data_IF_223365449087
#
_entry.id   IF_223365449087
#
_cell.length_a   1.000
_cell.length_b   1.000
_cell.length_c   1.000
_cell.angle_alpha   90.00
_cell.angle_beta   90.00
_cell.angle_gamma   90.00
#
_symmetry.space_group_name_H-M   'P 1'
#
loop_
_entity.id
_entity.type
_entity.pdbx_description
1 polymer ?
#
# COMPACT_ATOMS: atom_id res chain seq x y z
N UNK A 1 23.03 29.44 6.01
CA UNK A 1 21.60 29.38 6.54
C UNK A 1 22.46 28.92 8.02
N UNK A 2 21.94 28.77 9.23
CA UNK A 2 21.90 28.39 10.10
C UNK A 2 20.66 27.43 10.46
N UNK A 3 21.10 25.95 10.60
CA UNK A 3 20.01 24.93 10.88
C UNK A 3 19.59 25.46 12.14
N UNK A 4 19.85 25.97 13.65
CA UNK A 4 19.23 26.38 14.06
C UNK A 4 17.93 27.31 14.09
N UNK A 5 18.92 28.40 13.77
CA UNK A 5 17.84 29.55 13.33
C UNK A 5 16.45 29.22 12.22
N UNK A 6 16.44 28.60 11.45
CA UNK A 6 15.57 27.67 10.57
C UNK A 6 14.15 26.89 11.79
N UNK A 7 15.08 26.41 12.58
CA UNK A 7 14.23 25.47 14.03
C UNK A 7 13.42 26.68 14.33
N UNK A 8 14.70 27.56 15.40
CA UNK A 8 13.76 28.42 16.06
C UNK A 8 12.61 28.95 15.01
N UNK A 9 12.80 29.43 14.06
CA UNK A 9 11.50 30.28 13.49
C UNK A 9 10.13 28.97 12.89
N UNK A 10 10.52 28.19 12.59
CA UNK A 10 9.86 27.21 13.20
C UNK A 10 8.89 26.26 13.99
N UNK A 11 9.71 26.35 15.22
CA UNK A 11 9.50 26.14 16.74
C UNK A 11 8.62 27.29 17.28
N UNK A 12 8.52 28.77 16.48
CA UNK A 12 8.09 30.28 16.83
C UNK A 12 6.96 30.26 16.53
N UNK A 13 6.68 29.19 15.13
CA UNK A 13 5.36 29.31 14.38
C UNK A 13 5.42 30.10 13.21
N UNK A 14 6.95 30.51 12.58
CA UNK A 14 6.51 31.24 11.62
C UNK A 14 6.84 30.14 10.41
N UNK A 15 5.98 30.74 8.76
CA UNK A 15 6.52 29.87 7.52
C UNK A 15 7.82 30.08 7.28
N UNK A 16 8.31 28.78 6.64
CA UNK A 16 9.65 28.44 6.45
C UNK A 16 8.86 28.85 4.31
N UNK A 17 10.41 29.59 3.94
CA UNK A 17 11.14 29.39 2.84
C UNK A 17 11.09 28.15 2.39
N UNK A 18 10.72 28.36 1.09
CA UNK A 18 11.03 27.00 -0.11
C UNK A 18 12.83 26.54 0.21
N UNK A 19 13.81 28.12 -0.25
CA UNK A 19 15.12 27.65 0.50
C UNK A 19 15.65 27.35 2.13
N UNK A 20 15.16 27.42 2.57
CA UNK A 20 15.26 27.50 4.30
C UNK A 20 15.10 25.70 4.08
N UNK A 21 13.97 25.31 3.75
CA UNK A 21 13.50 23.52 3.39
C UNK A 21 14.46 22.93 2.63
N UNK A 22 15.03 23.39 1.68
CA UNK A 22 16.03 23.20 0.62
C UNK A 22 17.46 22.86 1.26
N UNK A 23 18.05 24.18 2.30
CA UNK A 23 18.26 23.91 3.10
C UNK A 23 19.09 22.91 3.82
N UNK A 24 17.72 22.44 4.69
CA UNK A 24 17.93 21.34 5.60
C UNK A 24 18.10 20.31 5.53
N UNK A 25 17.44 19.83 4.06
CA UNK A 25 16.69 18.74 3.46
C UNK A 25 18.39 18.30 3.13
N UNK A 26 19.35 19.28 1.96
CA UNK A 26 19.90 18.87 1.05
C UNK A 26 21.43 18.47 2.36
N UNK A 27 21.26 19.49 3.50
CA UNK A 27 22.53 19.68 4.66
C UNK A 27 21.94 18.05 5.73
N UNK A 28 21.41 17.31 5.55
CA UNK A 28 21.08 16.14 5.91
C UNK A 28 21.46 15.20 4.93
N UNK A 29 21.61 15.15 3.78
CA UNK A 29 22.12 14.64 2.99
C UNK A 29 23.71 14.89 2.19
N UNK A 30 24.43 15.87 2.76
CA UNK A 30 25.04 16.40 2.93
C UNK A 30 26.34 16.01 3.91
N UNK A 31 25.69 16.14 5.39
CA UNK A 31 26.32 15.92 6.49
C UNK A 31 26.13 16.97 7.13
N UNK A 32 25.96 18.11 6.77
CA UNK A 32 26.17 19.36 7.43
C UNK A 32 25.21 19.91 8.55
N UNK A 33 24.01 19.29 8.26
CA UNK A 33 22.61 19.03 9.17
C UNK A 33 22.64 17.90 10.27
N UNK A 34 22.82 17.90 11.05
CA UNK A 34 22.85 16.73 12.10
C UNK A 34 21.19 15.73 12.22
N UNK A 35 21.40 14.61 12.57
CA UNK A 35 20.09 14.32 12.85
C UNK A 35 19.52 14.53 14.19
N UNK A 36 20.22 15.35 15.42
CA UNK A 36 19.07 16.12 16.47
C UNK A 36 18.81 17.01 15.46
N UNK A 37 19.15 17.88 14.49
CA UNK A 37 18.70 19.19 14.06
C UNK A 37 17.41 18.90 13.42
N UNK A 38 17.38 17.39 12.97
CA UNK A 38 16.11 17.04 11.62
C UNK A 38 15.33 16.65 12.69
N UNK A 39 15.44 15.73 13.78
CA UNK A 39 14.53 15.88 14.81
C UNK A 39 14.25 16.63 15.43
N UNK A 40 14.77 17.59 15.80
CA UNK A 40 14.22 19.01 16.08
C UNK A 40 13.21 20.13 15.65
N UNK A 41 13.62 19.75 14.35
CA UNK A 41 12.47 19.98 13.06
C UNK A 41 10.95 19.61 12.88
N UNK A 42 11.17 18.23 12.98
CA UNK A 42 10.69 17.43 13.17
C UNK A 42 9.55 17.71 13.76
N UNK A 43 9.77 17.37 15.24
CA UNK A 43 9.11 18.36 16.47
C UNK A 43 8.70 19.47 16.42
N UNK A 44 9.12 20.23 16.12
CA UNK A 44 8.74 21.59 15.89
C UNK A 44 7.63 21.42 14.54
N UNK A 45 7.56 21.14 13.73
CA UNK A 45 6.54 20.48 12.69
C UNK A 45 5.53 19.97 13.58
N UNK A 46 5.42 18.88 14.00
CA UNK A 46 4.35 18.02 14.91
C UNK A 46 3.35 19.06 15.54
N UNK A 47 4.29 20.02 16.30
CA UNK A 47 3.65 20.73 17.09
C UNK A 47 2.82 22.55 16.42
N UNK A 48 3.33 22.62 15.11
CA UNK A 48 2.90 24.45 14.43
C UNK A 48 2.57 23.81 13.12
N UNK A 49 2.55 22.46 13.06
CA UNK A 49 1.90 22.22 11.76
C UNK A 49 2.92 22.91 10.15
N UNK A 50 2.53 22.42 9.04
CA UNK A 50 3.00 22.89 7.72
C UNK A 50 1.91 23.70 6.86
N UNK A 51 2.13 24.79 6.63
CA UNK A 51 1.33 25.16 5.38
C UNK A 51 1.76 24.57 4.04
N UNK A 52 0.39 24.39 2.90
CA UNK A 52 0.56 23.98 2.03
C UNK A 52 1.71 24.01 1.70
N UNK A 53 2.52 25.05 1.15
CA UNK A 53 3.50 26.05 0.30
C UNK A 53 5.17 25.24 0.67
N UNK A 54 5.11 25.06 2.43
CA UNK A 54 5.83 24.48 3.01
C UNK A 54 6.21 23.02 2.73
N UNK A 55 4.77 22.35 3.01
CA UNK A 55 4.72 20.66 2.19
C UNK A 55 4.80 20.82 1.10
N UNK A 56 4.36 21.52 0.52
CA UNK A 56 5.09 21.25 -1.06
C UNK A 56 6.75 21.37 -1.72
N UNK A 57 7.13 22.45 -0.88
CA UNK A 57 9.12 22.79 -0.71
C UNK A 57 9.53 21.48 -0.11
N UNK A 58 9.06 20.70 1.24
CA UNK A 58 9.77 19.78 1.88
C UNK A 58 9.64 18.67 0.67
N UNK A 59 8.34 18.54 0.33
CA UNK A 59 7.86 17.27 -0.81
C UNK A 59 8.87 17.25 -2.24
N UNK A 60 9.47 18.38 -2.59
CA UNK A 60 9.78 18.66 -3.39
C UNK A 60 11.66 18.28 -3.36
N UNK A 61 12.20 19.40 -1.85
CA UNK A 61 13.57 18.70 -1.72
C UNK A 61 13.62 17.36 -1.29
N UNK A 62 12.51 16.56 -0.83
CA UNK A 62 13.31 15.24 -0.86
C UNK A 62 13.20 14.39 -1.67
N UNK A 63 11.90 14.57 -3.15
CA UNK A 63 12.06 13.98 -3.94
C UNK A 63 13.38 14.54 -4.87
N UNK A 64 13.97 15.65 -5.10
CA UNK A 64 15.05 16.24 -5.38
C UNK A 64 16.65 15.98 -4.83
N UNK A 65 16.40 15.22 -3.52
CA UNK A 65 17.47 14.52 -2.77
C UNK A 65 18.36 13.15 -3.78
N UNK A 66 17.45 12.96 -4.73
CA UNK A 66 17.71 11.73 -5.50
C UNK A 66 17.55 11.86 -6.91
N UNK A 67 17.07 10.63 -7.71
CA UNK A 67 17.05 10.22 -8.61
C UNK A 67 15.39 10.57 -8.69
N UNK A 68 14.90 11.04 -9.85
CA UNK A 68 13.95 11.31 -10.61
C UNK A 68 13.88 10.90 -12.03
N UNK A 69 12.72 9.38 -11.88
CA UNK A 69 12.69 8.79 -13.41
C UNK A 69 11.59 9.59 -14.30
N UNK A 70 12.27 9.60 -15.42
CA UNK A 70 11.41 10.02 -16.47
C UNK A 70 11.60 8.44 -17.67
N UNK A 71 9.82 8.52 -17.94
CA UNK A 71 9.32 8.11 -18.76
C UNK A 71 8.48 8.48 -19.97
N UNK A 72 9.39 9.65 -20.24
CA UNK A 72 8.52 10.61 -21.37
C UNK A 72 8.60 9.99 -22.82
N UNK A 73 9.77 8.66 -23.14
CA UNK A 73 9.56 7.47 -24.06
C UNK A 73 8.61 6.84 -23.83
N UNK A 74 7.78 6.35 -22.76
CA UNK A 74 6.42 5.59 -23.60
C UNK A 74 5.46 6.33 -24.09
N UNK A 75 4.70 4.81 -24.98
CA UNK A 75 4.01 5.64 -26.01
C UNK A 75 2.28 6.04 -25.10
N UNK A 76 2.48 5.54 -23.53
CA UNK A 76 0.95 6.45 -23.09
C UNK A 76 1.29 6.72 -21.30
N UNK A 77 0.53 7.31 -21.00
CA UNK A 77 0.48 7.89 -19.42
C UNK A 77 1.63 6.98 -18.40
N UNK A 78 2.54 7.16 -17.91
CA UNK A 78 2.64 6.96 -16.22
C UNK A 78 2.16 6.95 -15.37
N UNK A 79 1.25 5.93 -14.57
CA UNK A 79 0.37 6.04 -13.78
C UNK A 79 1.08 5.32 -12.33
N UNK A 80 0.43 5.37 -11.26
CA UNK A 80 0.64 4.97 -10.47
C UNK A 80 -0.80 4.89 -9.04
N UNK A 81 -0.49 3.89 -8.51
CA UNK A 81 -1.23 3.53 -6.93
C UNK A 81 -0.53 3.62 -5.74
N UNK A 82 -0.74 4.80 -4.78
CA UNK A 82 -0.08 4.47 -3.52
C UNK A 82 -1.77 3.81 -2.51
N UNK A 83 -1.32 3.17 -1.76
CA UNK A 83 -2.08 2.58 -0.48
C UNK A 83 -1.36 3.00 1.19
N UNK A 84 -2.33 3.85 1.66
CA UNK A 84 -1.72 3.89 3.06
C UNK A 84 -1.45 2.35 3.85
N UNK A 85 -2.07 1.46 3.45
CA UNK A 85 -1.63 -0.03 4.02
C UNK A 85 -2.70 -0.01 4.69
N UNK A 86 -2.97 -1.78 4.56
CA UNK A 86 -4.11 -2.42 5.07
C UNK A 86 -4.06 -3.92 5.43
N UNK A 87 -5.00 -4.75 6.07
CA UNK A 87 -4.76 -5.96 5.96
C UNK A 87 -5.99 -6.98 4.91
N UNK A 88 -5.30 -7.43 4.17
CA UNK A 88 -5.82 -7.69 2.95
C UNK A 88 -5.39 -7.14 1.51
N UNK A 89 -4.95 -6.33 1.77
CA UNK A 89 -4.96 -5.06 0.97
C UNK A 89 -3.94 -5.67 -0.26
N UNK A 90 -4.52 -6.76 -1.07
CA UNK A 90 -3.79 -7.18 -2.39
C UNK A 90 -4.17 -6.31 -3.84
N UNK A 91 -4.63 -5.14 -3.65
CA UNK A 91 -5.21 -4.37 -4.75
C UNK A 91 -4.08 -4.31 -5.82
N UNK A 92 -2.92 -3.83 -5.54
CA UNK A 92 -1.71 -3.29 -6.34
C UNK A 92 -1.52 -4.57 -7.36
N UNK A 93 -1.75 -5.90 -7.04
CA UNK A 93 -1.24 -6.93 -7.93
C UNK A 93 -1.69 -7.32 -8.69
N UNK A 94 -3.47 -7.03 -9.23
CA UNK A 94 -4.08 -7.40 -9.75
C UNK A 94 -4.34 -5.65 -10.35
N UNK A 95 -4.22 -4.39 -10.39
CA UNK A 95 -4.60 -3.09 -10.46
C UNK A 95 -3.59 -2.72 -11.79
N UNK A 96 -2.42 -2.91 -11.13
CA UNK A 96 -0.77 -2.84 -12.14
C UNK A 96 -1.53 -3.35 -13.04
N UNK A 97 -2.08 -4.74 -13.51
CA UNK A 97 -1.65 -5.34 -15.12
C UNK A 97 -3.05 -4.83 -15.54
N UNK A 98 -4.14 -4.82 -14.95
CA UNK A 98 -5.24 -4.22 -15.49
C UNK A 98 -5.25 -2.68 -16.21
N UNK A 99 -4.65 -1.87 -15.35
CA UNK A 99 -4.36 -0.80 -15.82
C UNK A 99 -3.37 -1.14 -16.95
N UNK A 100 -2.29 -1.93 -17.25
CA UNK A 100 -1.39 -2.40 -18.66
C UNK A 100 -2.14 -2.76 -19.26
N UNK A 101 -3.61 -3.48 -19.35
CA UNK A 101 -4.48 -3.92 -20.31
C UNK A 101 -5.34 -2.86 -21.04
N UNK A 102 -5.37 -1.89 -20.58
CA UNK A 102 -6.31 -0.68 -20.96
C UNK A 102 -5.19 0.39 -21.60
N UNK A 103 -3.45 0.04 -21.47
CA UNK A 103 -2.97 1.17 -22.07
C UNK A 103 -2.05 2.36 -21.17
N UNK A 104 -2.36 2.14 -19.91
CA UNK A 104 -1.48 2.87 -19.14
C UNK A 104 -0.27 2.20 -18.81
N UNK A 105 0.93 3.08 -18.23
CA UNK A 105 2.22 2.28 -18.23
C UNK A 105 2.46 2.53 -16.33
N UNK A 106 2.77 1.61 -14.93
CA UNK A 106 2.79 1.35 -14.15
C UNK A 106 4.09 1.28 -13.58
N UNK A 107 5.19 1.56 -13.66
CA UNK A 107 6.41 2.15 -12.82
C UNK A 107 6.16 2.20 -11.07
N UNK A 108 5.50 0.52 -10.76
CA UNK A 108 4.82 0.97 -9.44
C UNK A 108 6.46 0.86 -8.35
N UNK A 109 6.43 1.67 -7.57
CA UNK A 109 7.30 1.53 -6.64
C UNK A 109 6.61 1.24 -5.62
N UNK A 110 7.05 0.60 -4.80
CA UNK A 110 6.21 -0.27 -3.00
C UNK A 110 6.82 -0.19 -2.24
N UNK A 111 6.57 -0.42 -0.99
CA UNK A 111 7.24 -0.72 0.21
C UNK A 111 7.38 -2.16 0.83
N UNK A 112 7.91 -2.41 1.74
CA UNK A 112 7.86 -3.86 2.78
C UNK A 112 7.04 -3.81 3.92
N UNK A 113 6.06 -4.16 4.30
CA UNK A 113 5.39 -3.87 5.35
C UNK A 113 5.89 -3.09 6.59
N UNK A 114 4.45 -2.33 6.77
CA UNK A 114 4.99 -1.55 8.27
C UNK A 114 3.77 -1.84 8.97
N UNK A 115 4.46 -1.56 10.85
CA UNK A 115 3.44 -2.07 11.80
C UNK A 115 3.02 -3.16 11.60
N UNK A 116 1.58 -3.26 11.63
CA UNK A 116 0.55 -4.67 11.18
C UNK A 116 0.13 -4.60 10.29
N UNK A 117 0.52 -3.24 8.83
CA UNK A 117 0.30 -3.63 7.59
C UNK A 117 0.96 -4.87 6.96
N UNK A 118 0.72 -5.61 5.89
CA UNK A 118 1.58 -6.66 4.95
C UNK A 118 1.88 -5.73 3.62
N UNK A 119 3.14 -5.57 3.45
CA UNK A 119 3.94 -5.00 1.77
C UNK A 119 3.67 -5.66 0.95
N UNK A 120 3.41 -4.65 0.14
CA UNK A 120 3.06 -5.25 -1.64
C UNK A 120 4.29 -6.53 -1.82
N UNK A 121 5.80 -5.70 -1.94
CA UNK A 121 6.94 -6.46 -1.60
C UNK A 121 7.14 -7.91 -1.33
N UNK A 122 6.78 -7.53 0.23
CA UNK A 122 6.87 -8.89 0.90
C UNK A 122 5.98 -10.44 0.35
N UNK A 123 4.82 -9.86 0.24
CA UNK A 123 3.68 -10.53 -1.10
C UNK A 123 4.59 -11.53 -2.50
N UNK A 124 5.49 -10.40 -2.99
CA UNK A 124 5.96 -10.53 -4.18
C UNK A 124 7.16 -11.64 -4.29
N UNK A 125 8.16 -11.16 -3.21
CA UNK A 125 9.43 -12.12 -2.48
C UNK A 125 8.91 -13.32 -2.20
N UNK A 126 7.45 -13.76 -2.08
CA UNK A 126 6.71 -14.55 -2.35
C UNK A 126 7.30 -15.82 -3.00
N UNK A 127 6.75 -15.11 -4.33
CA UNK A 127 6.74 -15.79 -5.85
C UNK A 127 9.03 -16.16 -5.90
N UNK A 128 8.91 -17.31 -6.13
CA UNK A 128 10.44 -17.87 -6.26
C UNK A 128 10.70 -17.22 -7.09
N UNK A 129 12.03 -16.38 -6.89
CA UNK A 129 12.86 -15.84 -8.01
C UNK A 129 12.34 -14.22 -8.83
N UNK A 130 11.32 -13.52 -7.97
CA UNK A 130 10.87 -12.61 -8.19
C UNK A 130 11.57 -11.60 -7.79
N UNK A 131 12.46 -10.12 -8.43
CA UNK A 131 13.57 -10.22 -8.25
C UNK A 131 12.79 -8.82 -8.19
N UNK A 132 12.24 -8.48 -7.12
CA UNK A 132 11.88 -7.08 -5.92
C UNK A 132 12.44 -5.92 -6.19
N UNK A 133 14.21 -6.03 -6.47
CA UNK A 133 15.19 -4.93 -6.89
C UNK A 133 15.68 -5.33 -8.09
N UNK A 134 15.12 -4.93 -8.97
CA UNK A 134 16.26 -5.06 -10.27
C UNK A 134 16.77 -4.04 -10.31
N UNK A 135 18.06 -4.39 -11.82
CA UNK A 135 18.55 -3.31 -11.92
C UNK A 135 17.81 -2.47 -13.33
N UNK A 136 18.17 -0.63 -13.25
CA UNK A 136 17.24 -0.11 -13.77
C UNK A 136 17.32 -0.44 -15.29
N UNK A 137 17.34 -0.69 -16.01
CA UNK A 137 17.81 -1.51 -17.45
C UNK A 137 16.36 -2.79 -17.81
N UNK A 138 16.13 -3.56 -16.40
CA UNK A 138 15.42 -4.58 -16.33
C UNK A 138 14.22 -4.08 -16.06
N UNK A 139 13.92 -2.98 -15.19
CA UNK A 139 12.94 -2.49 -14.79
C UNK A 139 12.09 -1.36 -15.64
N UNK A 140 12.93 -0.99 -16.28
CA UNK A 140 13.05 0.19 -17.89
C UNK A 140 11.95 -0.79 -18.88
N UNK A 141 13.07 -1.87 -19.36
CA UNK A 141 12.67 -3.15 -19.84
C UNK A 141 11.30 -3.58 -19.86
N UNK A 142 11.25 -4.15 -18.69
CA UNK A 142 9.42 -4.68 -18.28
C UNK A 142 8.82 -4.03 -18.25
N UNK A 143 8.48 -2.53 -17.44
CA UNK A 143 7.82 -1.50 -17.81
C UNK A 143 7.12 -1.59 -19.18
N UNK A 144 8.41 -1.25 -20.57
CA UNK A 144 7.85 -0.48 -21.83
C UNK A 144 7.44 -2.00 -22.80
N UNK A 145 7.83 -3.55 -21.98
CA UNK A 145 7.30 -4.41 -23.01
C UNK A 145 6.27 -5.13 -22.01
N UNK A 146 5.67 -5.24 -21.44
CA UNK A 146 4.62 -5.84 -20.33
C UNK A 146 3.35 -4.47 -20.01
N UNK A 147 3.85 -3.46 -19.88
CA UNK A 147 3.08 -2.24 -19.23
C UNK A 147 3.29 -1.78 -17.65
N UNK A 148 3.84 -3.04 -17.08
CA UNK A 148 3.82 -2.68 -15.73
C UNK A 148 4.91 -3.02 -15.05
N UNK A 149 5.68 -3.04 -13.56
CA UNK A 149 6.11 -3.49 -12.96
C UNK A 149 6.02 -2.74 -11.40
N UNK A 150 6.12 -4.07 -10.14
CA UNK A 150 5.91 -3.65 -9.30
C UNK A 150 7.54 -3.44 -8.48
N UNK A 151 8.60 -2.69 -8.05
CA UNK A 151 9.51 -2.85 -7.36
C UNK A 151 9.94 -2.54 -6.11
N UNK A 152 10.99 -2.76 -5.52
CA UNK A 152 10.64 -1.69 -4.60
C UNK A 152 11.26 -0.13 -4.74
N UNK A 153 11.86 0.14 -3.41
CA UNK A 153 12.38 2.09 -3.60
C UNK A 153 14.35 1.26 -4.22
N UNK A 154 14.61 1.82 -4.76
CA UNK A 154 16.09 1.71 -4.83
C UNK A 154 16.80 2.87 -4.38
N UNK A 155 18.08 2.61 -3.67
CA UNK A 155 18.62 3.43 -2.76
C UNK A 155 18.92 5.12 -3.13
N UNK A 156 18.59 5.43 -4.69
CA UNK A 156 18.52 6.64 -4.93
C UNK A 156 17.47 7.37 -5.17
N UNK A 157 16.32 6.73 -4.77
CA UNK A 157 15.03 7.03 -4.96
C UNK A 157 14.79 7.88 -3.69
N UNK A 158 14.46 9.51 -3.74
CA UNK A 158 14.58 10.13 -3.06
C UNK A 158 15.20 10.20 -1.10
N UNK A 159 16.43 9.44 -1.31
CA UNK A 159 17.53 9.38 -0.17
C UNK A 159 17.37 10.19 1.08
N UNK A 160 16.93 11.12 1.23
CA UNK A 160 16.42 12.42 2.21
C UNK A 160 15.22 11.89 2.74
N UNK A 161 13.99 10.77 2.24
CA UNK A 161 13.05 10.40 2.66
C UNK A 161 13.43 9.21 3.69
N UNK A 162 14.35 8.21 3.12
CA UNK A 162 15.15 7.22 4.26
C UNK A 162 15.44 7.92 5.33
N UNK A 163 16.02 8.46 5.51
CA UNK A 163 16.57 9.40 6.49
C UNK A 163 16.12 10.03 7.27
N UNK A 164 15.46 10.87 6.98
CA UNK A 164 14.11 11.53 7.55
C UNK A 164 13.36 10.49 8.34
N UNK A 165 12.67 9.39 7.54
CA UNK A 165 11.86 8.43 8.46
C UNK A 165 12.40 7.75 9.27
N UNK A 166 13.63 7.65 9.15
CA UNK A 166 14.52 6.84 10.57
C UNK A 166 14.34 7.69 11.68
N UNK A 167 14.90 8.65 11.38
CA UNK A 167 14.52 9.95 12.75
C UNK A 167 13.28 9.69 12.99
N UNK A 168 12.43 9.85 12.40
CA UNK A 168 10.71 10.16 12.76
C UNK A 168 10.28 8.70 13.63
N UNK A 169 10.74 7.69 13.60
CA UNK A 169 10.47 6.53 14.19
C UNK A 169 10.54 6.42 14.99
N UNK A 170 11.99 7.19 15.73
CA UNK A 170 12.63 6.92 16.96
C UNK A 170 12.80 8.51 17.77
N UNK A 171 11.41 9.03 17.47
CA UNK A 171 11.82 10.41 17.92
C UNK A 171 10.20 10.84 18.02
N UNK A 172 8.89 9.81 17.77
CA UNK A 172 7.49 10.11 18.20
C UNK A 172 6.76 11.14 17.56
N UNK A 173 7.57 11.11 15.97
CA UNK A 173 7.05 11.98 15.11
C UNK A 173 6.57 11.45 13.61
N UNK A 174 6.23 10.31 13.62
CA UNK A 174 5.65 9.73 12.66
C UNK A 174 4.20 10.40 12.12
N UNK A 175 3.35 10.74 13.05
CA UNK A 175 2.01 10.59 13.05
C UNK A 175 1.63 12.29 11.95
N UNK A 176 2.61 12.94 12.36
CA UNK A 176 2.36 14.08 11.48
C UNK A 176 1.77 14.24 10.42
N UNK A 177 0.81 14.53 9.81
CA UNK A 177 0.20 14.43 8.29
C UNK A 177 1.35 15.57 7.77
N UNK A 178 1.79 16.43 7.66
CA UNK A 178 2.78 17.44 7.03
C UNK A 178 3.93 16.09 6.69
N UNK A 179 4.41 15.43 7.95
CA UNK A 179 5.36 14.71 7.44
C UNK A 179 5.17 13.79 6.50
N UNK A 180 4.43 13.15 7.42
CA UNK A 180 3.23 11.84 6.14
C UNK A 180 3.28 12.47 4.65
N UNK A 181 2.40 13.01 4.44
CA UNK A 181 2.45 13.56 3.16
C UNK A 181 3.52 14.03 2.29
N UNK A 182 4.52 14.84 2.34
CA UNK A 182 6.23 14.75 2.12
C UNK A 182 6.34 13.63 2.07
N UNK A 183 6.63 12.32 2.63
CA UNK A 183 7.36 11.09 3.13
C UNK A 183 6.93 10.30 1.87
N UNK A 184 5.32 10.40 1.74
CA UNK A 184 4.92 9.11 0.83
C UNK A 184 4.68 9.82 -0.72
N UNK A 185 4.73 11.34 -0.75
CA UNK A 185 4.67 12.09 -2.14
C UNK A 185 5.90 12.22 -2.85
N UNK A 186 7.22 12.61 -2.20
CA UNK A 186 8.36 12.49 -2.29
C UNK A 186 8.78 11.07 -3.31
N UNK A 187 8.71 10.44 -2.98
CA UNK A 187 9.02 8.93 -3.60
C UNK A 187 8.14 9.07 -4.90
N UNK A 188 6.88 9.16 -4.77
CA UNK A 188 5.61 9.03 -5.63
C UNK A 188 6.08 9.80 -6.89
N UNK A 189 6.38 11.61 -6.48
CA UNK A 189 6.72 12.32 -7.77
C UNK A 189 8.51 11.95 -8.15
N UNK A 190 9.02 11.04 -7.53
CA UNK A 190 10.52 10.94 -7.89
C UNK A 190 10.07 9.78 -8.95
N UNK A 191 9.02 8.87 -8.78
CA UNK A 191 8.86 7.84 -10.00
C UNK A 191 8.54 8.38 -11.08
N UNK A 192 8.51 9.86 -11.27
CA UNK A 192 8.27 9.95 -13.07
C UNK A 192 6.86 10.03 -13.62
N UNK A 193 6.02 9.97 -12.01
CA UNK A 193 4.41 9.97 -13.14
C UNK A 193 3.55 10.99 -13.52
N UNK A 194 2.90 10.98 -14.19
CA UNK A 194 1.60 11.46 -15.08
C UNK A 194 0.61 12.25 -14.44
N UNK A 195 -0.02 10.58 -13.47
CA UNK A 195 -1.09 11.04 -11.97
C UNK A 195 -0.78 9.79 -11.19
N UNK A 196 -1.57 10.03 -10.41
CA UNK A 196 -1.37 9.23 -9.28
C UNK A 196 -2.98 9.28 -8.59
N UNK A 197 -3.27 8.19 -8.15
CA UNK A 197 -4.49 7.95 -7.65
C UNK A 197 -3.95 7.34 -6.25
N UNK A 198 -4.50 8.04 -5.07
CA UNK A 198 -4.22 7.54 -3.32
C UNK A 198 -5.61 6.51 -3.33
N UNK A 199 -5.37 5.47 -1.90
CA UNK A 199 -5.83 4.25 -1.16
C UNK A 199 -6.00 4.77 -0.13
N UNK A 200 -6.60 5.52 0.81
CA UNK A 200 -6.59 6.22 2.28
C UNK A 200 -7.27 5.27 2.92
N UNK A 201 -6.41 4.43 3.73
CA UNK A 201 -7.79 3.46 4.82
C UNK A 201 -8.40 4.05 5.66
N UNK A 202 -9.52 4.02 6.04
CA UNK A 202 -10.79 4.35 7.59
C UNK A 202 -10.88 3.22 8.16
N UNK A 203 -10.52 3.27 9.48
CA UNK A 203 -11.41 2.04 10.11
C UNK A 203 -10.09 1.04 11.19
N UNK A 204 -10.80 0.19 11.42
CA UNK A 204 -10.01 -0.53 12.65
C UNK A 204 -9.12 -0.96 12.03
N UNK A 205 -8.82 -1.21 11.19
CA UNK A 205 -7.04 -1.96 10.43
C UNK A 205 -6.44 -0.77 9.68
N UNK A 206 -6.67 0.45 9.74
CA UNK A 206 -6.23 1.77 9.14
C UNK A 206 -5.08 2.10 9.65
N UNK A 207 -4.25 2.97 9.14
CA UNK A 207 -3.54 3.85 9.94
C UNK A 207 -4.32 5.21 10.44
N UNK A 208 -5.31 5.54 9.74
CA UNK A 208 -5.83 6.39 10.27
C UNK A 208 -7.58 6.19 10.72
N UNK A 209 -7.90 5.93 12.04
CA UNK A 209 -8.86 4.96 12.23
C UNK A 209 -10.69 5.86 12.28
N UNK A 210 -9.72 7.34 12.09
CA UNK A 210 -11.41 8.39 12.30
C UNK A 210 -11.44 8.62 10.88
N UNK A 211 -12.59 9.25 10.03
CA UNK A 211 -13.09 9.38 9.11
C UNK A 211 -12.58 10.98 8.72
N UNK A 212 -12.48 11.67 10.48
CA UNK A 212 -12.47 12.90 9.81
C UNK A 212 -10.56 13.42 9.67
N UNK A 213 -9.71 12.45 10.14
CA UNK A 213 -8.38 11.97 10.03
C UNK A 213 -7.84 11.43 8.77
N UNK A 214 -8.65 10.46 8.50
CA UNK A 214 -8.88 9.90 6.82
C UNK A 214 -8.29 11.00 5.95
N UNK A 215 -9.16 11.74 5.86
CA UNK A 215 -9.67 13.60 4.94
C UNK A 215 -8.61 14.13 4.76
N UNK A 216 -8.67 14.61 6.28
CA UNK A 216 -7.27 15.13 6.32
C UNK A 216 -6.17 14.75 5.73
N UNK A 217 -5.74 13.50 5.89
CA UNK A 217 -4.46 12.73 5.45
C UNK A 217 -4.91 13.09 3.32
N UNK A 218 -5.98 12.98 3.00
CA UNK A 218 -6.36 12.50 2.00
C UNK A 218 -6.03 14.01 0.86
N UNK A 219 -7.06 14.84 1.61
CA UNK A 219 -6.62 15.88 1.28
C UNK A 219 -5.40 16.66 1.28
N UNK A 220 -4.97 16.31 2.29
CA UNK A 220 -3.36 17.20 2.22
C UNK A 220 -2.53 16.50 1.04
N UNK A 221 -2.63 15.16 1.11
CA UNK A 221 -1.85 14.04 -0.08
C UNK A 221 -1.87 14.88 -1.12
N UNK A 222 -3.25 15.22 -1.73
CA UNK A 222 -4.10 15.62 -2.55
C UNK A 222 -3.64 16.94 -3.25
N UNK A 223 -3.80 17.88 -2.36
CA UNK A 223 -3.66 19.35 -2.32
C UNK A 223 -1.83 19.58 -2.47
N UNK A 224 -0.96 18.66 -2.12
CA UNK A 224 0.58 18.72 -1.98
C UNK A 224 1.02 18.03 -3.48
N UNK A 225 0.23 16.96 -4.10
CA UNK A 225 0.91 16.52 -5.47
C UNK A 225 0.47 17.18 -6.71
N UNK A 226 -0.95 17.66 -6.17
CA UNK A 226 -1.27 18.86 -7.57
C UNK A 226 -0.58 20.29 -7.21
N UNK A 227 0.11 20.57 -5.92
CA UNK A 227 0.97 21.78 -6.03
C UNK A 227 2.18 21.32 -6.38
N UNK A 228 2.39 20.18 -6.48
CA UNK A 228 3.97 19.80 -7.09
C UNK A 228 3.60 19.59 -8.15
N UNK A 229 2.66 19.80 -9.45
CA UNK A 229 2.37 19.25 -10.98
C UNK A 229 2.07 18.24 -11.03
N UNK A 230 1.65 17.38 -9.51
CA UNK A 230 0.98 15.85 -10.33
C UNK A 230 -0.23 15.65 -10.29
N UNK A 231 -1.30 15.59 -11.10
CA UNK A 231 -2.85 15.60 -11.25
C UNK A 231 -2.55 14.25 -10.14
N UNK A 232 -4.00 14.32 -9.56
CA UNK A 232 -3.72 13.14 -8.42
C UNK A 232 -5.31 13.24 -7.53
N UNK A 233 -5.93 12.09 -7.84
CA UNK A 233 -7.27 11.99 -7.06
C UNK A 233 -6.89 11.07 -5.95
N UNK A 234 -7.58 10.69 -4.22
CA UNK A 234 -7.78 9.96 -3.39
C UNK A 234 -9.10 9.25 -3.44
N UNK A 235 -9.09 8.03 -2.85
CA UNK A 235 -10.50 7.49 -2.63
C UNK A 235 -9.92 7.24 -0.80
N UNK A 236 -10.93 7.37 -0.04
CA UNK A 236 -10.93 7.23 1.02
C UNK A 236 -12.16 5.21 1.12
N UNK A 237 -10.83 4.13 1.22
CA UNK A 237 -11.70 3.13 1.68
C UNK A 237 -11.72 2.12 2.86
N UNK A 238 -12.62 1.45 3.22
CA UNK A 238 -13.04 1.05 4.30
C UNK A 238 -12.03 -0.04 4.81
N UNK A 239 -11.51 -0.06 5.96
CA UNK A 239 -10.66 -0.91 6.30
C UNK A 239 -11.33 -1.54 7.66
N UNK A 240 -12.48 -1.74 8.34
CA UNK A 240 -12.97 -2.00 9.07
C UNK A 240 -13.10 -3.79 8.95
N UNK A 241 -12.60 -4.39 7.80
CA UNK A 241 -12.30 -5.72 8.11
C UNK A 241 -11.44 -5.92 6.99
N UNK A 242 -10.69 -6.64 6.48
CA UNK A 242 -9.68 -7.23 5.84
C UNK A 242 -10.20 -7.20 4.14
N UNK A 243 -9.44 -6.59 3.31
CA UNK A 243 -9.85 -6.31 2.11
C UNK A 243 -10.38 -7.36 1.27
N UNK A 244 -9.11 -8.43 1.29
CA UNK A 244 -9.25 -9.64 1.07
C UNK A 244 -9.54 -10.50 1.92
N UNK A 245 -10.35 -11.99 1.50
CA UNK A 245 -10.39 -13.05 2.05
C UNK A 245 -8.84 -13.66 2.37
N UNK A 246 -8.07 -13.15 2.67
CA UNK A 246 -6.88 -13.46 2.83
C UNK A 246 -5.53 -12.60 3.39
N UNK A 247 -4.86 -12.83 4.68
CA UNK A 247 -4.37 -11.97 5.16
C UNK A 247 -2.42 -13.04 5.22
N UNK A 248 -1.75 -12.36 4.61
CA UNK A 248 -0.55 -13.03 4.62
C UNK A 248 0.65 -12.73 2.83
N UNK A 249 1.31 -13.43 2.98
CA UNK A 249 2.34 -12.93 1.61
C UNK A 249 2.04 -14.21 0.84
N UNK A 250 2.09 -15.27 0.71
CA UNK A 250 1.82 -16.69 -0.36
C UNK A 250 0.85 -16.56 -0.71
N UNK A 251 -0.28 -16.17 0.41
CA UNK A 251 -1.88 -16.59 0.81
C UNK A 251 -2.38 -15.32 -0.30
N UNK A 252 -1.74 -14.24 0.11
CA UNK A 252 -2.09 -12.70 -0.73
C UNK A 252 -1.98 -12.97 -2.15
N UNK A 253 -1.13 -13.71 -2.81
CA UNK A 253 -0.55 -13.49 -4.02
C UNK A 253 -1.49 -14.89 -4.51
N UNK A 254 -1.46 -16.23 -3.99
CA UNK A 254 -2.55 -17.51 -4.19
C UNK A 254 -4.13 -15.80 -4.51
N UNK A 255 -4.45 -15.83 -3.42
CA UNK A 255 -5.68 -14.58 -3.83
C UNK A 255 -6.22 -13.92 -5.21
N UNK A 256 -4.43 -13.04 -5.33
CA UNK A 256 -4.31 -11.96 -6.65
C UNK A 256 -4.89 -12.90 -7.65
N UNK A 257 -3.96 -14.24 -7.73
CA UNK A 257 -4.10 -15.37 -8.65
C UNK A 257 -5.66 -15.65 -8.95
N UNK A 258 -5.84 -15.92 -8.15
CA UNK A 258 -7.67 -16.08 -8.15
C UNK A 258 -8.68 -14.99 -8.22
N UNK A 259 -8.03 -13.75 -7.84
CA UNK A 259 -9.01 -12.58 -8.63
C UNK A 259 -9.01 -12.79 -9.70
N UNK A 260 -7.40 -12.63 -10.08
CA UNK A 260 -7.07 -12.57 -11.69
C UNK A 260 -8.16 -13.32 -12.89
N UNK A 261 -8.44 -14.35 -12.20
CA UNK A 261 -9.03 -15.64 -13.26
C UNK A 261 -10.49 -15.75 -12.27
N UNK A 262 -10.91 -14.98 -11.74
CA UNK A 262 -12.54 -15.63 -10.58
C UNK A 262 -12.75 -13.94 -9.93
N UNK A 263 -12.69 -12.45 -10.72
CA UNK A 263 -12.88 -11.61 -10.15
C UNK A 263 -14.04 -11.36 -9.03
N UNK A 264 -15.47 -11.96 -10.11
CA UNK A 264 -16.48 -12.43 -8.78
C UNK A 264 -16.78 -12.70 -7.79
N UNK A 265 -15.49 -13.68 -7.53
CA UNK A 265 -15.95 -14.36 -6.65
C UNK A 265 -15.16 -13.42 -4.86
N UNK A 266 -14.95 -12.58 -5.41
CA UNK A 266 -14.16 -11.59 -4.43
C UNK A 266 -14.75 -9.82 -4.80
N UNK A 267 -15.94 -9.70 -4.36
CA UNK A 267 -16.98 -8.60 -4.17
C UNK A 267 -16.26 -7.27 -3.88
N UNK A 268 -16.03 -7.48 -3.06
CA UNK A 268 -15.16 -6.16 -2.10
C UNK A 268 -14.04 -6.13 -2.56
N UNK A 269 -13.15 -6.68 -2.41
CA UNK A 269 -11.80 -6.17 -3.17
C UNK A 269 -11.81 -6.00 -4.82
N UNK A 270 -12.81 -6.65 -5.19
CA UNK A 270 -13.36 -6.36 -6.97
C UNK A 270 -13.74 -4.86 -6.97
N UNK A 271 -14.87 -3.80 -6.08
CA UNK A 271 -15.11 -2.74 -6.10
C UNK A 271 -14.07 -2.08 -6.04
N UNK A 272 -13.28 -2.04 -4.99
CA UNK A 272 -12.06 -1.16 -4.59
C UNK A 272 -11.04 -0.83 -5.51
N UNK A 273 -10.68 -2.09 -6.65
CA UNK A 273 -10.10 -2.55 -6.99
C UNK A 273 -10.21 -1.58 -8.90
N UNK A 274 -11.53 -1.70 -9.13
CA UNK A 274 -12.03 -1.27 -10.44
C UNK A 274 -12.19 0.29 -9.96
N UNK A 275 -13.11 0.90 -8.87
CA UNK A 275 -13.00 2.22 -8.61
C UNK A 275 -11.56 2.90 -8.58
N UNK A 276 -10.58 2.44 -8.18
CA UNK A 276 -8.72 3.22 -8.38
C UNK A 276 -8.45 2.84 -9.43
N UNK A 277 -8.93 1.33 -10.53
CA UNK A 277 -8.40 2.11 -11.86
C UNK A 277 -8.92 2.71 -12.42
N UNK A 278 -10.14 2.66 -12.54
CA UNK A 278 -10.97 3.98 -13.22
C UNK A 278 -10.60 5.11 -12.80
N UNK A 279 -10.45 5.57 -11.68
CA UNK A 279 -9.49 6.99 -11.38
C UNK A 279 -8.37 7.37 -12.30
N UNK A 280 -7.52 6.07 -12.11
CA UNK A 280 -5.96 6.36 -12.97
C UNK A 280 -6.58 6.03 -14.50
N UNK A 281 -7.07 5.57 -14.93
CA UNK A 281 -7.11 5.52 -16.48
C UNK A 281 -8.31 7.12 -16.91
N UNK A 282 -9.34 7.58 -16.06
CA UNK A 282 -9.32 8.81 -16.39
C UNK A 282 -8.06 10.11 -16.34
N UNK A 283 -7.38 10.12 -15.25
CA UNK A 283 -6.02 10.88 -14.80
C UNK A 283 -5.41 10.65 -15.91
N UNK A 284 -4.75 9.48 -16.74
CA UNK A 284 -4.49 8.90 -17.66
C UNK A 284 -4.96 9.99 -19.40
N UNK A 285 -6.10 9.91 -19.06
CA UNK A 285 -6.90 10.74 -20.24
C UNK A 285 -7.13 9.39 -21.22
N UNK A 286 -6.79 7.99 -20.74
CA UNK A 286 -7.48 7.12 -21.42
C UNK A 286 -8.59 6.45 -21.72
N UNK A 287 -9.37 7.08 -20.74
CA UNK A 287 -11.12 6.96 -20.65
C UNK A 287 -11.86 8.50 -20.41
N UNK A 288 -12.63 8.76 -21.15
CA UNK A 288 -13.45 10.02 -21.27
C UNK A 288 -14.15 10.63 -19.67
N UNK A 289 -14.60 9.56 -18.79
CA UNK A 289 -15.31 9.41 -17.66
C UNK A 289 -14.84 8.02 -16.56
N UNK A 290 -15.24 7.92 -15.51
CA UNK A 290 -15.23 6.92 -14.39
C UNK A 290 -16.06 5.86 -15.62
N UNK A 291 -16.99 6.38 -15.89
CA UNK A 291 -18.36 5.11 -16.13
C UNK A 291 -17.38 4.06 -17.52
N UNK A 292 -16.96 4.83 -18.46
CA UNK A 292 -16.20 3.98 -19.41
C UNK A 292 -14.82 3.56 -19.27
N UNK A 293 -14.56 4.29 -17.93
CA UNK A 293 -12.90 3.45 -17.14
C UNK A 293 -13.36 2.00 -16.28
N UNK A 294 -14.36 2.17 -15.30
CA UNK A 294 -15.05 1.07 -15.08
C UNK A 294 -15.46 -0.05 -15.51
N UNK A 295 -15.90 0.11 -16.84
CA UNK A 295 -16.08 -1.12 -17.75
C UNK A 295 -14.92 -1.42 -18.29
N UNK A 296 -13.98 -0.45 -18.81
CA UNK A 296 -12.37 -0.85 -19.64
C UNK A 296 -11.45 -1.41 -18.33
N UNK A 297 -11.83 -1.23 -17.06
CA UNK A 297 -11.13 -2.10 -16.22
C UNK A 297 -12.09 -3.49 -16.23
N UNK A 298 -12.97 -3.38 -15.90
CA UNK A 298 -13.91 -4.66 -16.19
C UNK A 298 -13.61 -6.15 -17.11
N UNK A 299 -13.32 -5.00 -18.26
CA UNK A 299 -13.31 -5.61 -19.30
C UNK A 299 -11.86 -6.09 -19.62
N UNK A 300 -11.13 -5.77 -19.38
CA UNK A 300 -9.35 -6.24 -18.89
C UNK A 300 -9.47 -7.59 -17.90
N UNK A 301 -10.38 -7.54 -17.21
CA UNK A 301 -10.18 -8.66 -16.02
C UNK A 301 -10.73 -9.85 -16.35
N UNK A 302 -12.35 -9.58 -17.22
CA UNK A 302 -13.01 -10.54 -17.42
C UNK A 302 -12.94 -11.36 -18.89
N UNK A 303 -12.15 -10.72 -19.61
CA UNK A 303 -11.02 -11.13 -21.10
C UNK A 303 -9.98 -11.89 -20.71
N UNK A 304 -9.61 -11.60 -19.40
CA UNK A 304 -8.15 -12.73 -18.94
C UNK A 304 -7.13 -11.37 -19.31
N UNK A 305 -7.48 -10.55 -19.80
CA UNK A 305 -5.80 -9.80 -20.31
C UNK A 305 -4.98 -9.07 -19.03
N UNK A 306 -5.73 -8.76 -17.99
CA UNK A 306 -5.19 -8.77 -16.65
C UNK A 306 -3.94 -9.91 -16.40
N UNK A 307 -4.86 -11.10 -16.06
CA UNK A 307 -4.03 -12.07 -15.93
C UNK A 307 -2.65 -12.65 -16.77
N UNK A 308 -2.59 -12.20 -17.91
CA UNK A 308 -1.56 -12.64 -19.06
C UNK A 308 -0.87 -11.39 -18.33
N UNK A 309 -0.87 -9.96 -18.64
CA UNK A 309 0.21 -9.10 -18.11
C UNK A 309 0.85 -9.25 -17.02
N UNK A 310 0.03 -9.78 -15.59
CA UNK A 310 0.49 -10.50 -14.28
C UNK A 310 1.50 -11.63 -14.87
N UNK A 311 1.30 -12.70 -15.66
CA UNK A 311 2.40 -13.44 -15.72
C UNK A 311 3.53 -13.44 -16.55
N UNK A 312 3.30 -11.81 -17.09
CA UNK A 312 4.81 -11.81 -18.20
C UNK A 312 5.11 -10.63 -17.15
N UNK A 313 4.92 -9.54 -16.16
CA UNK A 313 5.34 -9.03 -15.54
C UNK A 313 6.06 -9.90 -14.54
N UNK A 314 5.96 -11.16 -13.67
CA UNK A 314 6.08 -12.03 -12.85
C UNK A 314 7.69 -12.77 -13.67
N UNK A 315 7.44 -13.34 -14.93
CA UNK A 315 8.06 -13.81 -15.80
C UNK A 315 9.46 -12.77 -16.23
N UNK A 316 9.01 -11.59 -16.17
CA UNK A 316 9.98 -10.27 -16.42
C UNK A 316 10.85 -10.37 -15.34
N UNK A 317 10.66 -10.20 -14.48
CA UNK A 317 11.21 -9.85 -13.19
C UNK A 317 11.73 -10.83 -12.53
N UNK A 318 11.68 -12.44 -13.32
CA UNK A 318 12.45 -13.81 -12.80
C UNK A 318 11.91 -14.80 -12.15
N UNK A 319 10.72 -14.11 -11.81
CA UNK A 319 9.41 -15.29 -11.61
C UNK A 319 9.16 -16.39 -12.79
N UNK A 320 8.04 -17.53 -12.46
CA UNK A 320 8.40 -18.58 -12.77
C UNK A 320 7.35 -18.06 -13.64
N UNK A 321 7.31 -18.77 -15.38
CA UNK A 321 6.59 -18.34 -16.11
C UNK A 321 4.84 -19.16 -16.01
N UNK A 322 5.23 -19.75 -15.44
CA UNK A 322 3.53 -21.03 -15.25
C UNK A 322 3.06 -20.69 -14.05
N UNK A 323 3.33 -19.39 -13.17
CA UNK A 323 2.97 -19.63 -12.03
C UNK A 323 1.55 -19.29 -12.19
N UNK A 324 0.93 -18.77 -13.16
CA UNK A 324 -0.65 -18.83 -12.90
C UNK A 324 -1.31 -20.16 -13.08
N UNK A 325 -1.00 -21.18 -13.71
CA UNK A 325 -1.25 -22.27 -14.25
C UNK A 325 -1.05 -23.49 -13.08
N UNK A 326 0.39 -23.10 -12.20
CA UNK A 326 0.81 -24.11 -10.95
C UNK A 326 1.12 -23.09 -10.03
N UNK A 327 -0.11 -22.55 -9.98
CA UNK A 327 0.19 -21.97 -8.37
C UNK A 327 0.88 -22.49 -7.35
N UNK A 328 0.85 -23.85 -6.91
CA UNK A 328 0.58 -24.49 -5.80
C UNK A 328 2.36 -25.11 -5.75
N UNK A 329 2.89 -25.12 -6.69
CA UNK A 329 4.35 -25.56 -6.98
C UNK A 329 5.29 -24.67 -6.77
N UNK A 330 5.13 -23.27 -6.36
CA UNK A 330 5.88 -22.22 -6.73
C UNK A 330 5.82 -21.62 -5.44
N UNK A 331 4.48 -21.18 -4.69
CA UNK A 331 4.11 -20.92 -3.51
C UNK A 331 4.12 -21.37 -2.26
N UNK A 332 5.10 -21.01 -1.24
CA UNK A 332 5.14 -21.70 0.17
C UNK A 332 4.15 -21.80 0.81
N UNK A 333 3.56 -22.84 1.34
CA UNK A 333 2.50 -23.45 2.02
C UNK A 333 3.10 -24.22 3.43
N UNK A 334 2.44 -23.57 4.61
CA UNK A 334 2.58 -23.75 5.59
C UNK A 334 2.66 -25.09 5.98
N UNK A 335 3.26 -26.31 6.68
CA UNK A 335 3.47 -27.36 7.40
C UNK A 335 1.42 -27.59 8.36
N UNK A 336 1.39 -26.49 8.67
CA UNK A 336 0.04 -26.84 9.66
C UNK A 336 -1.14 -25.88 9.31
N UNK A 337 -2.51 -26.34 9.01
CA UNK A 337 -3.41 -25.62 8.50
C UNK A 337 -4.18 -25.53 9.75
N UNK A 338 -5.06 -25.11 10.35
CA UNK A 338 -6.38 -25.03 11.53
C UNK A 338 -7.43 -24.24 11.23
N UNK A 339 -9.05 -24.99 11.33
CA UNK A 339 -9.97 -23.93 11.07
C UNK A 339 -9.57 -22.98 12.51
N UNK A 340 -10.39 -21.76 12.65
CA UNK A 340 -10.21 -20.83 13.92
C UNK A 340 -12.31 -20.83 13.85
N UNK A 341 -12.69 -21.90 14.49
CA UNK A 341 -14.13 -21.79 14.96
C UNK A 341 -14.69 -20.90 16.20
N UNK A 342 -15.48 -20.24 15.71
CA UNK A 342 -16.19 -18.75 16.96
C UNK A 342 -16.42 -19.56 17.99
N UNK A 343 -16.08 -18.83 19.35
CA UNK A 343 -16.93 -19.60 20.15
C UNK A 343 -18.51 -19.52 20.64
N UNK A 344 -19.45 -19.21 19.53
CA UNK A 344 -20.63 -19.22 19.67
C UNK A 344 -21.09 -18.90 17.75
N UNK A 345 -21.92 -19.63 17.85
CA UNK A 345 -22.61 -19.50 16.18
C UNK A 345 -23.03 -18.06 16.03
N UNK A 346 -23.00 -17.59 15.12
CA UNK A 346 -23.61 -16.20 14.61
C UNK A 346 -23.10 -15.37 13.26
N UNK A 347 -23.35 -13.94 13.68
CA UNK A 347 -23.20 -13.38 12.38
C UNK A 347 -21.90 -12.23 12.95
N UNK A 348 -21.10 -12.09 11.81
CA UNK A 348 -19.64 -11.61 12.29
C UNK A 348 -20.13 -9.73 12.11
N UNK A 349 -20.22 -9.48 13.30
CA UNK A 349 -20.88 -8.08 14.03
C UNK A 349 -19.88 -6.52 13.53
N UNK A 350 -18.34 -7.38 13.96
CA UNK A 350 -17.14 -6.36 14.03
C UNK A 350 -15.66 -7.30 13.88
N UNK A 351 -14.97 -6.75 13.49
CA UNK A 351 -13.30 -7.48 13.48
C UNK A 351 -12.79 -5.88 13.36
N UNK A 352 -11.37 -6.72 14.60
CA UNK A 352 -10.61 -5.82 15.39
C UNK A 352 -9.67 -5.93 13.80
N UNK A 353 -9.23 -5.17 12.87
CA UNK A 353 -8.88 -5.82 11.24
C UNK A 353 -7.06 -5.84 12.00
N UNK A 354 -6.68 -4.84 12.86
CA UNK A 354 -5.54 -4.33 13.38
C UNK A 354 -5.05 -5.44 13.90
N UNK A 355 -5.76 -6.29 14.63
CA UNK A 355 -5.48 -7.33 15.37
C UNK A 355 -5.14 -8.48 14.30
N UNK A 356 -6.11 -8.69 13.32
CA UNK A 356 -5.50 -10.00 11.96
C UNK A 356 -3.93 -9.05 12.33
N UNK A 357 -3.57 -8.57 11.38
CA UNK A 357 -2.36 -7.74 11.39
C UNK A 357 -1.21 -8.31 12.41
N UNK A 358 -1.42 -8.29 13.16
CA UNK A 358 -0.52 -8.04 14.30
C UNK A 358 -0.26 -9.89 14.69
N UNK A 359 -1.54 -10.60 14.42
CA UNK A 359 -1.55 -11.92 14.52
C UNK A 359 -0.35 -12.60 13.05
N UNK A 360 -0.33 -11.77 12.14
CA UNK A 360 0.59 -12.32 10.78
C UNK A 360 1.77 -12.09 11.68
N UNK A 361 1.84 -10.77 12.00
CA UNK A 361 3.72 -10.64 12.40
C UNK A 361 3.62 -11.48 13.24
N UNK A 362 3.09 -11.91 14.76
CA UNK A 362 3.37 -13.08 15.48
C UNK A 362 3.94 -14.42 14.80
N UNK A 363 2.53 -14.79 13.60
CA UNK A 363 3.61 -15.85 13.23
C UNK A 363 4.91 -15.88 12.39
N UNK A 364 4.99 -14.51 11.88
CA UNK A 364 6.23 -14.18 11.83
C UNK A 364 6.06 -13.94 10.33
N UNK A 365 4.62 -13.76 9.92
CA UNK A 365 4.51 -13.64 8.61
C UNK A 365 4.32 -12.25 8.05
N UNK A 366 5.35 -11.33 9.23
CA UNK A 366 6.07 -10.17 8.34
C UNK A 366 6.92 -9.58 10.13
N UNK A 367 7.49 -8.45 10.03
CA UNK A 367 8.57 -7.99 10.69
C UNK A 367 8.70 -7.28 12.15
N UNK A 368 9.48 -7.64 13.19
CA UNK A 368 9.60 -6.74 13.88
C UNK A 368 10.75 -5.71 14.14
N UNK A 369 11.88 -6.49 13.69
CA UNK A 369 12.63 -5.76 12.98
C UNK A 369 13.10 -5.86 11.59
N UNK A 370 13.36 -4.27 10.89
CA UNK A 370 13.44 -4.64 9.64
C UNK A 370 14.42 -5.53 8.78
N UNK A 371 15.40 -6.27 9.83
CA UNK A 371 16.17 -7.66 9.11
C UNK A 371 15.88 -8.35 9.14
N UNK A 372 14.49 -8.60 9.84
CA UNK A 372 13.63 -10.08 10.26
C UNK A 372 13.65 -10.60 8.80
N UNK A 373 13.93 -11.67 8.89
CA UNK A 373 13.56 -13.10 7.94
C UNK A 373 11.97 -13.26 8.07
N UNK A 374 10.99 -12.94 6.80
CA UNK A 374 9.40 -13.55 7.14
C UNK A 374 9.39 -15.29 6.75
N UNK A 375 8.50 -15.36 6.93
CA UNK A 375 8.15 -16.92 6.59
C UNK A 375 6.96 -16.62 5.50
N UNK A 376 7.30 -16.66 4.59
CA UNK A 376 5.66 -16.50 3.31
C UNK A 376 4.15 -17.26 3.09
N UNK A 377 4.32 -18.36 3.53
CA UNK A 377 3.45 -19.15 3.51
C UNK A 377 2.72 -19.20 5.02
N UNK A 378 2.73 -18.64 6.00
CA UNK A 378 1.74 -18.45 7.33
C UNK A 378 0.60 -16.96 6.95
N UNK A 379 -0.24 -16.99 7.88
CA UNK A 379 -1.27 -16.34 7.64
C UNK A 379 -2.77 -17.13 8.25
N UNK A 380 -3.35 -15.94 7.37
CA UNK A 380 -4.95 -16.42 7.48
C UNK A 380 -5.22 -16.88 5.92
N UNK A 381 -6.20 -17.40 5.79
CA UNK A 381 -7.25 -17.74 4.48
C UNK A 381 -8.53 -17.79 4.75
N UNK A 382 -9.30 -17.60 3.69
CA UNK A 382 -10.98 -17.91 3.74
C UNK A 382 -11.40 -17.22 4.96
N UNK A 383 -11.17 -16.03 5.25
CA UNK A 383 -11.35 -14.90 6.72
C UNK A 383 -13.25 -14.60 6.08
N UNK A 384 -14.01 -14.56 7.46
CA UNK A 384 -14.84 -14.48 7.37
C UNK A 384 -15.19 -13.06 7.28
N UNK A 385 -15.90 -12.03 6.15
CA UNK A 385 -16.48 -10.79 6.37
C UNK A 385 -17.36 -10.49 7.45
N UNK A 386 -17.60 -9.11 7.56
CA UNK A 386 -18.86 -8.28 7.77
C UNK A 386 -20.14 -8.84 7.77
N UNK A 387 -20.69 -9.44 7.98
CA UNK A 387 -22.05 -9.86 8.02
C UNK A 387 -22.19 -11.63 7.43
N UNK A 388 -21.22 -12.07 7.55
CA UNK A 388 -21.05 -13.49 7.34
C UNK A 388 -21.39 -14.17 8.37
N UNK A 389 -22.14 -15.59 7.99
CA UNK A 389 -22.29 -16.10 9.52
C UNK A 389 -21.23 -17.02 9.51
N UNK A 390 -21.23 -17.60 10.68
CA UNK A 390 -20.01 -18.19 11.25
C UNK A 390 -20.49 -19.63 12.25
N UNK A 391 -20.08 -20.78 12.25
CA UNK A 391 -20.45 -21.80 13.39
C UNK A 391 -19.54 -22.79 13.00
N UNK A 392 -20.11 -23.99 13.66
CA UNK A 392 -19.56 -25.25 13.41
C UNK A 392 -19.22 -25.96 12.15
N UNK A 393 -20.27 -25.33 11.06
CA UNK A 393 -19.44 -25.71 9.85
C UNK A 393 -18.86 -24.63 8.80
N UNK A 394 -18.77 -23.53 9.21
CA UNK A 394 -18.02 -22.02 8.76
C UNK A 394 -17.04 -21.52 9.61
N UNK A 395 -15.70 -22.07 9.75
CA UNK A 395 -14.87 -20.89 11.03
C UNK A 395 -15.02 -19.55 10.17
N UNK A 396 -14.40 -18.59 11.30
CA UNK A 396 -14.03 -17.42 11.08
C UNK A 396 -12.59 -17.23 9.95
N UNK A 397 -12.15 -18.13 9.92
CA UNK A 397 -10.96 -18.23 8.96
C UNK A 397 -10.10 -19.56 8.78
N UNK A 398 -9.12 -20.18 8.32
CA UNK A 398 -8.08 -20.58 7.96
C UNK A 398 -6.94 -20.25 8.34
N UNK A 399 -6.26 -21.16 9.95
CA UNK A 399 -4.97 -20.31 10.43
C UNK A 399 -3.83 -21.36 9.07
N UNK A 400 -2.83 -20.57 8.88
CA UNK A 400 -1.55 -21.32 8.17
C UNK A 400 -0.09 -21.25 9.59
N UNK A 401 0.09 -21.91 9.81
CA UNK A 401 1.04 -21.50 10.95
C UNK A 401 2.07 -22.74 10.63
N UNK A 402 3.76 -22.31 11.09
CA UNK A 402 4.88 -23.31 10.59
C UNK A 402 4.94 -24.27 12.03
N UNK A 403 3.98 -24.12 12.77
CA UNK A 403 4.05 -25.09 14.02
C UNK A 403 2.87 -25.14 14.46
N UNK A 404 1.92 -26.34 15.45
CA UNK A 404 0.90 -26.59 15.90
C UNK A 404 0.62 -25.87 17.18
N UNK A 405 1.79 -25.40 17.63
CA UNK A 405 1.78 -24.30 18.97
C UNK A 405 1.57 -22.83 18.19
N UNK A 406 2.43 -22.73 17.05
CA UNK A 406 1.51 -21.38 16.54
C UNK A 406 0.20 -21.33 16.02
N UNK A 407 0.03 -22.02 15.47
CA UNK A 407 -1.66 -22.77 15.33
C UNK A 407 -2.59 -22.19 15.92
N UNK A 408 -2.11 -22.90 17.23
CA UNK A 408 -2.75 -22.36 18.36
C UNK A 408 -3.50 -21.14 19.07
N UNK A 409 -2.31 -20.26 18.84
CA UNK A 409 -1.76 -19.25 19.47
C UNK A 409 -2.95 -17.99 18.14
N UNK A 410 -2.54 -18.52 17.31
CA UNK A 410 -3.32 -17.49 16.10
C UNK A 410 -4.93 -18.16 15.91
N UNK A 411 -5.48 -18.84 16.07
CA UNK A 411 -6.76 -19.81 16.28
C UNK A 411 -6.92 -18.70 17.37
N UNK A 412 -6.54 -18.74 18.55
CA UNK A 412 -7.32 -17.65 19.49
C UNK A 412 -7.34 -16.21 19.54
N UNK A 413 -5.68 -15.66 18.77
CA UNK A 413 -5.88 -14.33 18.10
C UNK A 413 -7.26 -14.02 17.07
N UNK A 414 -7.49 -15.11 16.14
CA UNK A 414 -8.32 -14.63 15.37
C UNK A 414 -9.81 -14.84 16.33
N UNK A 415 -10.26 -15.74 16.93
CA UNK A 415 -11.42 -15.66 17.65
C UNK A 415 -11.34 -14.21 18.18
N UNK A 416 -10.40 -13.64 19.04
CA UNK A 416 -10.19 -12.50 19.81
C UNK A 416 -10.58 -11.13 18.96
N UNK A 417 -10.21 -11.30 17.80
CA UNK A 417 -10.78 -10.37 16.83
C UNK A 417 -11.69 -10.06 16.27
N UNK A 418 -12.66 -11.60 16.57
CA UNK A 418 -14.05 -11.19 16.04
C UNK A 418 -14.76 -10.77 17.12
N UNK A 419 -15.96 -9.96 16.53
CA UNK A 419 -17.17 -10.24 17.30
C UNK A 419 -18.27 -10.83 16.49
N UNK A 420 -19.50 -11.32 16.84
CA UNK A 420 -20.36 -12.16 16.51
C UNK A 420 -21.90 -12.45 16.93
N UNK A 421 -22.86 -11.60 16.50
CA UNK A 421 -24.57 -11.85 17.10
C UNK A 421 -25.24 -12.62 16.83
N UNK A 422 -26.59 -13.06 16.97
CA UNK A 422 -27.64 -13.74 16.67
C UNK A 422 -28.13 -13.07 15.02
N UNK A 423 -28.60 -11.86 15.83
CA UNK A 423 -29.22 -11.22 14.36
C UNK A 423 -28.80 -9.76 14.30
N UNK A 424 -28.56 -9.16 12.98
CA UNK A 424 -28.41 -7.77 12.67
C UNK A 424 -27.70 -8.46 10.87
N UNK A 425 -28.24 -7.58 9.58
CA UNK A 425 -27.03 -7.49 8.66
C UNK A 425 -26.42 -6.19 8.89
N UNK A 426 -24.97 -6.22 8.41
CA UNK A 426 -24.30 -4.98 8.08
C UNK A 426 -23.97 -4.99 6.69
N UNK A 427 -24.53 -3.85 5.55
CA UNK A 427 -23.57 -3.87 4.88
C UNK A 427 -23.20 -2.61 4.32
N UNK A 428 -21.86 -2.57 4.16
CA UNK A 428 -21.15 -1.38 4.06
C UNK A 428 -20.73 -1.31 2.70
N UNK A 429 -20.47 -0.24 1.97
CA UNK A 429 -19.83 0.02 0.92
C UNK A 429 -18.12 -0.18 1.23
N UNK A 430 -17.33 -0.39 0.26
CA UNK A 430 -15.34 -0.53 0.64
C UNK A 430 -15.13 0.87 0.00
N UNK A 431 -15.90 1.71 -0.61
CA UNK A 431 -15.65 2.80 -0.89
C UNK A 431 -16.71 4.40 0.55
N UNK A 432 -16.38 5.12 0.52
CA UNK A 432 -16.26 5.81 1.80
C UNK A 432 -16.43 7.09 1.36
N UNK A 433 -15.56 7.70 0.55
CA UNK A 433 -15.47 8.93 0.26
C UNK A 433 -14.80 9.08 -0.95
N UNK A 434 -14.71 9.75 -1.83
CA UNK A 434 -13.81 10.29 -2.93
C UNK A 434 -13.06 12.04 -3.37
N UNK A 435 -12.17 11.87 -3.30
CA UNK A 435 -11.15 13.19 -2.61
C UNK A 435 -11.05 13.70 -4.39
N UNK A 436 -11.73 14.78 -4.99
CA UNK A 436 -10.98 15.16 -6.60
C UNK A 436 -10.17 16.35 -6.15
N UNK A 437 -9.04 16.28 -6.82
CA UNK A 437 -8.97 17.80 -7.44
C UNK A 437 -9.22 18.60 -8.34
#
# INVERSE_FOLDING_TARGET
MLPQEIIRRKRDGETLGAAEIAFLVGGLIQGTVSREQIAAFAMAVFFRGMSRDERVALTLAMRDSGTVLDWSDLPGPALDKHSSGGIGDTVSLMLAPAVAACGGFVPMISGRGLGHTGGTLDKLDAIPGYASQPDSKTFRKVVREVGCAIIGQTEDLAPADKRIYAIRDVTGTVESIDLITASILSKKLAAGLTGLVLDVKCGSGAFMAGMDDARGLAESLVSVAVGAGLPTTALITDMNEPLGSSAGNALEVRLAIDFLTRPESHPRLREVTVELGAEMLVLGQLQPDLAAARDAIGVAFSSGRAAEIFARMVAGLGGPSDLMERPDLHLASAPVTKPAFPERPGIVQAIATREIGVAVVAMKGGRTNPDDAIDPSVGFSELAGLGASVGPDRPLGLVHAATEADAERAVLALRQAYMTKEDASVERSAILEKIGG
#
